data_IF_434613344301
#
_entry.id   IF_434613344301
#
_cell.length_a   1.000
_cell.length_b   1.000
_cell.length_c   1.000
_cell.angle_alpha   90.00
_cell.angle_beta   90.00
_cell.angle_gamma   90.00
#
_symmetry.space_group_name_H-M   'P 1'
#
loop_
_entity.id
_entity.type
_entity.pdbx_description
1 polymer ?
#
# COMPACT_ATOMS: atom_id res chain seq x y z
N UNK A 1 -7.11 -19.30 21.85
CA UNK A 1 -6.47 -17.90 21.17
C UNK A 1 -6.66 -18.20 19.80
N UNK A 2 -5.52 -19.15 19.38
CA UNK A 2 -5.38 -19.81 17.75
C UNK A 2 -7.11 -19.41 16.38
N UNK A 3 -7.75 -19.95 16.89
CA UNK A 3 -8.68 -19.17 16.05
C UNK A 3 -9.45 -17.98 16.05
N UNK A 4 -9.30 -17.34 16.76
CA UNK A 4 -9.37 -15.84 17.06
C UNK A 4 -8.63 -15.23 15.77
N UNK A 5 -7.17 -15.48 15.94
CA UNK A 5 -5.87 -14.72 15.11
C UNK A 5 -6.17 -15.30 13.45
N UNK A 6 -5.89 -16.39 13.67
CA UNK A 6 -6.16 -17.66 12.62
C UNK A 6 -6.72 -16.49 10.82
N UNK A 7 -7.86 -16.07 11.45
CA UNK A 7 -9.02 -15.70 10.57
C UNK A 7 -8.28 -14.29 10.14
N UNK A 8 -7.37 -13.13 11.00
CA UNK A 8 -6.71 -12.20 10.36
C UNK A 8 -5.78 -12.05 10.62
N UNK A 9 -4.93 -13.67 10.32
CA UNK A 9 -2.96 -13.23 10.17
C UNK A 9 -2.70 -13.85 8.80
N UNK A 10 -1.73 -13.49 8.25
CA UNK A 10 -1.15 -13.90 7.40
C UNK A 10 -0.08 -15.42 7.89
N UNK A 11 -0.14 -15.69 9.08
CA UNK A 11 0.32 -16.55 9.80
C UNK A 11 -0.04 -16.12 11.54
N UNK A 12 -0.24 -17.85 11.74
CA UNK A 12 -1.03 -18.22 12.86
C UNK A 12 -0.57 -19.14 13.53
N UNK A 13 0.85 -19.05 14.52
CA UNK A 13 1.04 -20.70 15.10
C UNK A 13 1.32 -20.49 16.61
N UNK A 14 1.01 -21.44 17.17
CA UNK A 14 1.50 -21.87 18.68
C UNK A 14 2.42 -22.25 18.81
N UNK A 15 4.33 -21.84 19.85
CA UNK A 15 4.88 -22.34 20.42
C UNK A 15 4.72 -23.17 21.40
N UNK A 16 4.99 -24.56 21.19
CA UNK A 16 4.61 -25.48 22.57
C UNK A 16 5.94 -25.82 22.80
N UNK A 17 7.56 -25.64 22.23
CA UNK A 17 8.64 -26.46 22.83
C UNK A 17 9.80 -24.94 22.14
N UNK A 18 10.86 -24.64 23.22
CA UNK A 18 11.45 -23.52 23.14
C UNK A 18 12.58 -23.71 21.96
N UNK A 19 12.55 -25.02 21.02
CA UNK A 19 13.63 -25.14 20.47
C UNK A 19 13.02 -24.51 19.05
N UNK A 20 11.99 -24.80 19.15
CA UNK A 20 10.64 -24.20 17.75
C UNK A 20 10.82 -22.46 17.99
N UNK A 21 10.89 -21.69 19.07
CA UNK A 21 10.79 -20.55 19.15
C UNK A 21 11.81 -19.58 17.81
N UNK A 22 12.61 -19.63 17.30
CA UNK A 22 13.70 -18.95 16.43
C UNK A 22 13.55 -19.48 14.91
N UNK A 23 12.90 -20.62 14.60
CA UNK A 23 12.53 -20.98 13.10
C UNK A 23 10.82 -19.79 13.51
N UNK A 24 10.16 -20.20 14.17
CA UNK A 24 8.52 -20.08 14.45
C UNK A 24 8.48 -18.63 13.93
N UNK A 25 9.32 -18.00 14.41
CA UNK A 25 9.60 -16.45 14.63
C UNK A 25 10.25 -16.01 13.70
N UNK A 26 11.31 -16.08 12.90
CA UNK A 26 11.74 -16.53 11.63
C UNK A 26 10.72 -16.44 10.45
N UNK A 27 9.62 -17.39 10.33
CA UNK A 27 8.65 -17.80 9.26
C UNK A 27 7.58 -16.86 9.61
N UNK A 28 7.29 -16.54 11.08
CA UNK A 28 6.30 -15.13 11.07
C UNK A 28 6.63 -14.01 10.63
N UNK A 29 8.03 -13.84 10.99
CA UNK A 29 8.63 -12.43 10.23
C UNK A 29 8.67 -12.40 9.01
N UNK A 30 8.82 -13.67 7.75
CA UNK A 30 8.79 -13.81 6.54
C UNK A 30 7.28 -13.77 6.23
N UNK A 31 6.62 -14.44 7.00
CA UNK A 31 5.12 -14.16 6.25
C UNK A 31 4.71 -12.82 6.51
N UNK A 32 4.92 -12.27 7.22
CA UNK A 32 4.42 -10.53 7.55
C UNK A 32 4.83 -9.49 6.42
N UNK A 33 6.24 -10.03 6.35
CA UNK A 33 7.24 -9.10 5.20
C UNK A 33 6.49 -9.50 3.49
N UNK A 34 6.50 -10.82 3.70
CA UNK A 34 6.27 -11.21 2.25
C UNK A 34 4.95 -11.31 1.92
N UNK A 35 3.88 -10.98 2.72
CA UNK A 35 2.65 -11.03 2.14
C UNK A 35 1.86 -9.63 3.37
N UNK A 36 2.95 -8.89 3.47
CA UNK A 36 2.45 -7.59 4.01
C UNK A 36 1.18 -7.97 4.82
N UNK A 37 1.27 -8.41 5.92
CA UNK A 37 0.58 -8.61 6.60
C UNK A 37 0.52 -8.76 8.36
N UNK A 38 -0.40 -9.41 9.02
CA UNK A 38 -0.32 -9.47 10.91
C UNK A 38 0.15 -10.99 10.51
N UNK A 39 1.46 -11.36 11.31
CA UNK A 39 1.89 -12.64 11.85
C UNK A 39 1.81 -12.87 13.50
N UNK A 40 0.98 -14.07 13.92
CA UNK A 40 0.64 -13.89 15.32
C UNK A 40 1.25 -15.38 15.70
N UNK A 41 1.94 -15.07 16.84
CA UNK A 41 2.97 -16.04 17.85
C UNK A 41 2.36 -16.47 19.28
N UNK A 42 1.41 -17.32 19.32
CA UNK A 42 1.13 -18.08 20.58
C UNK A 42 2.35 -18.48 21.73
N UNK A 43 2.53 -18.03 22.62
CA UNK A 43 3.55 -18.41 23.32
C UNK A 43 2.78 -18.31 24.84
N UNK A 44 3.09 -19.72 25.13
CA UNK A 44 2.99 -20.02 26.93
C UNK A 44 3.98 -19.39 27.70
N UNK A 45 3.25 -18.67 28.58
CA UNK A 45 3.88 -18.18 29.48
C UNK A 45 5.62 -19.08 30.31
N UNK A 46 5.47 -20.33 30.54
CA UNK A 46 6.26 -21.14 31.24
C UNK A 46 7.33 -21.00 30.48
N UNK A 47 7.32 -21.13 29.09
CA UNK A 47 8.26 -21.27 27.74
C UNK A 47 9.24 -20.22 27.98
N UNK A 48 8.74 -18.99 28.40
CA UNK A 48 10.03 -17.71 28.69
C UNK A 48 10.91 -18.41 29.61
N UNK A 49 10.95 -18.94 30.54
CA UNK A 49 11.69 -19.44 31.86
C UNK A 49 12.46 -20.54 30.96
N UNK A 50 12.44 -21.18 29.78
CA UNK A 50 13.06 -22.48 29.29
C UNK A 50 14.31 -21.99 28.32
N UNK A 51 15.39 -22.80 27.92
CA UNK A 51 16.32 -22.53 27.37
C UNK A 51 16.27 -23.67 25.86
N UNK A 52 16.34 -23.22 24.63
CA UNK A 52 16.40 -23.85 24.07
C UNK A 52 17.50 -24.98 23.65
N UNK A 53 17.40 -26.57 23.83
CA UNK A 53 18.74 -27.15 23.46
C UNK A 53 19.94 -26.86 22.45
N UNK A 54 19.63 -25.77 21.34
CA UNK A 54 21.18 -25.29 20.52
C UNK A 54 20.02 -24.35 20.40
N UNK A 55 21.07 -23.33 20.24
CA UNK A 55 21.27 -22.03 19.87
C UNK A 55 21.79 -21.65 18.27
N UNK A 56 20.61 -22.20 17.51
CA UNK A 56 20.48 -22.30 15.81
C UNK A 56 20.49 -21.01 14.85
N UNK A 57 21.07 -20.17 14.79
CA UNK A 57 20.64 -18.66 13.75
C UNK A 57 20.04 -18.98 12.26
N UNK A 58 18.46 -18.54 12.52
CA UNK A 58 17.38 -18.13 11.52
C UNK A 58 18.17 -17.08 10.59
N UNK A 59 17.91 -16.97 9.45
CA UNK A 59 17.54 -15.51 8.69
C UNK A 59 16.16 -15.44 8.28
N UNK A 60 15.70 -14.88 8.14
CA UNK A 60 14.66 -14.12 7.63
C UNK A 60 14.76 -13.71 5.73
N UNK A 61 14.11 -14.43 5.24
CA UNK A 61 14.52 -13.94 3.66
C UNK A 61 13.30 -13.03 3.31
N UNK A 62 13.88 -12.06 2.84
CA UNK A 62 12.60 -10.58 2.56
C UNK A 62 12.96 -10.96 0.97
N UNK A 63 11.63 -11.42 0.37
CA UNK A 63 11.32 -11.54 -1.29
C UNK A 63 10.66 -10.36 -1.24
N UNK A 64 10.88 -8.91 -2.32
CA UNK A 64 10.47 -7.81 -2.22
C UNK A 64 9.82 -8.54 -3.91
N UNK A 65 8.97 -8.92 -4.02
CA UNK A 65 8.46 -9.37 -5.59
C UNK A 65 7.72 -7.81 -6.11
N UNK A 66 8.56 -7.43 -7.24
CA UNK A 66 7.84 -6.12 -8.32
C UNK A 66 6.96 -6.85 -9.23
N UNK A 67 5.97 -6.74 -8.84
CA UNK A 67 4.73 -6.48 -10.02
C UNK A 67 4.89 -5.77 -10.72
N UNK A 68 5.19 -5.85 -11.88
CA UNK A 68 5.28 -4.80 -13.24
C UNK A 68 3.92 -5.55 -14.25
N UNK A 69 3.10 -4.22 -14.53
CA UNK A 69 2.08 -4.48 -15.87
C UNK A 69 2.75 -5.49 -16.97
N UNK A 70 2.50 -5.95 -17.54
CA UNK A 70 2.75 -6.61 -19.49
C UNK A 70 2.58 -4.77 -19.86
N UNK A 71 3.26 -4.67 -21.21
CA UNK A 71 2.74 -4.03 -21.96
C UNK A 71 2.27 -3.68 -22.42
N UNK A 72 0.81 -5.07 -23.15
CA UNK A 72 -0.61 -5.36 -23.24
C UNK A 72 -1.45 -4.56 -22.15
N UNK A 73 -1.16 -4.93 -21.38
CA UNK A 73 -1.82 -4.46 -20.03
C UNK A 73 -2.08 -3.28 -19.95
N UNK A 74 -0.99 -2.56 -20.11
CA UNK A 74 -1.03 -1.09 -20.14
C UNK A 74 -1.67 -0.56 -21.59
N UNK A 75 -1.66 -1.23 -22.22
CA UNK A 75 -2.48 -0.46 -23.39
C UNK A 75 -4.12 0.18 -23.31
N UNK A 76 -4.83 -0.24 -22.41
CA UNK A 76 -5.86 -0.06 -22.54
C UNK A 76 -5.98 1.72 -21.32
N UNK A 77 -5.05 1.53 -20.63
CA UNK A 77 -4.70 2.82 -19.60
C UNK A 77 -4.23 4.06 -20.32
N UNK A 78 -3.17 3.47 -21.52
CA UNK A 78 -2.54 4.28 -22.52
C UNK A 78 -3.46 5.27 -23.34
N UNK A 79 -4.45 4.26 -23.98
CA UNK A 79 -5.55 4.25 -24.66
C UNK A 79 -6.40 5.27 -24.37
N UNK A 80 -7.03 5.58 -22.91
CA UNK A 80 -8.17 6.30 -22.44
C UNK A 80 -7.30 7.32 -21.87
N UNK A 81 -6.08 7.68 -21.59
CA UNK A 81 -5.24 8.64 -20.93
C UNK A 81 -4.88 10.09 -22.45
N UNK A 82 -5.08 8.83 -24.01
CA UNK A 82 -4.49 9.49 -25.58
C UNK A 82 -5.82 10.00 -26.33
N UNK A 83 -7.50 9.26 -25.31
CA UNK A 83 -8.49 10.13 -25.81
C UNK A 83 -8.46 11.10 -25.88
N UNK A 84 -8.22 12.29 -25.15
CA UNK A 84 -8.41 13.71 -24.87
C UNK A 84 -9.54 14.27 -23.93
N UNK A 85 -9.69 15.49 -23.38
CA UNK A 85 -10.16 15.17 -21.75
C UNK A 85 -10.10 16.03 -21.31
N UNK A 86 -10.39 16.23 -19.92
CA UNK A 86 -9.71 16.33 -18.87
C UNK A 86 -9.58 15.54 -17.80
N UNK A 87 -8.20 14.96 -17.72
CA UNK A 87 -7.53 13.98 -16.71
C UNK A 87 -7.21 14.83 -15.47
N UNK A 88 -7.88 14.13 -14.28
CA UNK A 88 -7.01 14.66 -12.66
C UNK A 88 -6.32 12.92 -12.41
N UNK A 89 -5.29 13.69 -11.42
CA UNK A 89 -4.87 12.34 -10.88
C UNK A 89 -4.95 12.10 -9.27
N UNK A 90 -4.96 11.40 -8.91
CA UNK A 90 -5.62 10.99 -7.08
C UNK A 90 -4.16 10.09 -6.89
N UNK A 91 -3.12 10.81 -6.41
CA UNK A 91 -2.29 10.20 -5.91
C UNK A 91 -2.23 9.43 -4.11
N UNK A 92 -2.11 8.22 -3.68
CA UNK A 92 -2.12 7.88 -2.82
C UNK A 92 -0.91 7.35 -1.82
N UNK A 93 -0.71 6.59 -0.48
CA UNK A 93 0.50 6.21 -0.32
C UNK A 93 1.57 5.50 -0.69
N UNK A 94 0.96 4.80 -1.55
CA UNK A 94 1.64 3.85 -2.41
C UNK A 94 2.62 4.39 -3.73
N UNK A 95 2.26 6.04 -3.85
CA UNK A 95 3.40 6.82 -4.81
C UNK A 95 4.55 7.06 -3.89
N UNK A 96 4.63 6.82 -2.68
CA UNK A 96 5.76 7.53 -2.01
C UNK A 96 7.16 7.24 -2.51
N UNK A 97 7.80 6.55 -2.92
CA UNK A 97 9.03 5.92 -3.43
C UNK A 97 8.96 6.48 -5.14
N UNK A 98 7.61 6.85 -6.02
CA UNK A 98 7.34 7.20 -7.00
C UNK A 98 6.65 8.87 -7.25
N UNK A 99 7.61 9.45 -6.27
CA UNK A 99 6.58 11.44 -6.66
C UNK A 99 7.62 11.71 -7.88
N UNK A 100 8.80 11.25 -7.70
CA UNK A 100 9.10 12.05 -9.29
C UNK A 100 8.68 11.66 -10.25
N UNK A 101 7.98 10.31 -11.04
CA UNK A 101 7.30 9.60 -11.72
C UNK A 101 5.76 10.41 -11.80
N UNK A 102 4.98 10.57 -10.72
CA UNK A 102 4.15 11.10 -10.51
C UNK A 102 3.98 12.42 -10.94
N UNK A 103 4.69 13.48 -10.78
CA UNK A 103 4.92 14.94 -11.09
C UNK A 103 5.04 14.94 -12.51
N UNK A 104 6.65 14.32 -13.16
CA UNK A 104 6.38 13.89 -14.73
C UNK A 104 4.99 13.99 -15.28
N UNK A 105 4.65 12.85 -14.76
CA UNK A 105 3.23 12.23 -15.53
C UNK A 105 1.79 13.38 -15.10
N UNK A 106 1.91 13.87 -14.32
CA UNK A 106 1.60 15.44 -14.62
C UNK A 106 1.34 16.58 -15.44
N UNK A 107 2.52 16.54 -15.52
CA UNK A 107 2.90 17.62 -16.57
C UNK A 107 3.21 17.37 -17.61
N UNK A 108 3.33 15.91 -17.99
CA UNK A 108 2.85 15.33 -19.50
C UNK A 108 1.62 15.70 -19.79
N UNK A 109 0.48 15.14 -18.69
CA UNK A 109 -0.66 15.08 -19.36
C UNK A 109 -1.58 16.82 -18.84
N UNK A 110 -0.57 17.72 -18.02
CA UNK A 110 -1.03 18.79 -17.71
C UNK A 110 -2.77 18.20 -16.92
N UNK A 111 -2.62 17.45 -15.44
CA UNK A 111 -3.16 17.34 -15.15
C UNK A 111 -3.35 17.80 -13.56
N UNK A 112 -4.66 18.06 -12.63
CA UNK A 112 -4.05 18.28 -11.78
C UNK A 112 -3.80 17.28 -10.73
N UNK A 113 -3.26 17.41 -9.53
CA UNK A 113 -2.83 15.89 -8.73
C UNK A 113 -3.57 16.31 -7.28
N UNK A 114 -4.82 15.68 -6.84
CA UNK A 114 -5.00 15.71 -5.73
C UNK A 114 -4.44 14.45 -5.06
N UNK A 115 -4.90 14.19 -3.28
CA UNK A 115 -3.93 13.23 -2.71
C UNK A 115 -4.82 12.67 -1.51
N UNK A 116 -4.79 11.33 -1.49
CA UNK A 116 -5.30 11.31 0.04
C UNK A 116 -4.26 11.87 1.28
N UNK A 117 -4.98 11.80 2.23
CA UNK A 117 -4.46 12.42 3.56
C UNK A 117 -2.82 11.88 3.94
N UNK A 118 -2.46 10.34 3.55
CA UNK A 118 -1.84 9.52 3.97
C UNK A 118 -0.50 9.78 3.06
N UNK A 119 -0.77 10.83 1.89
CA UNK A 119 0.30 10.81 0.39
C UNK A 119 0.18 12.20 0.73
N UNK A 120 -0.13 13.65 1.90
CA UNK A 120 0.37 14.91 1.74
C UNK A 120 1.54 14.68 1.86
N UNK A 121 1.89 14.04 3.03
CA UNK A 121 3.91 14.80 3.79
C UNK A 121 4.49 14.34 2.00
N UNK A 122 4.65 13.50 1.40
CA UNK A 122 5.77 13.55 -0.12
C UNK A 122 5.00 14.45 -1.36
N UNK A 123 3.45 14.26 -1.72
CA UNK A 123 2.79 14.73 -2.44
C UNK A 123 3.00 16.36 -2.80
N UNK A 124 2.32 16.81 -1.82
CA UNK A 124 1.92 18.25 -1.61
C UNK A 124 3.42 19.06 -1.66
N UNK A 125 4.41 19.09 -1.15
CA UNK A 125 5.18 19.61 -0.96
C UNK A 125 6.19 19.86 -2.09
N UNK A 126 6.28 21.48 -2.88
CA UNK A 126 6.79 21.96 -4.28
C UNK A 126 6.01 21.18 -4.94
N UNK A 127 4.92 20.99 -5.32
CA UNK A 127 4.25 20.23 -6.30
C UNK A 127 3.02 21.90 -7.30
N UNK A 128 3.59 21.86 -8.16
CA UNK A 128 3.21 22.80 -8.98
C UNK A 128 1.76 22.70 -9.72
N UNK A 129 0.98 21.32 -9.71
CA UNK A 129 0.14 20.38 -10.08
C UNK A 129 -0.64 20.18 -8.93
N UNK A 130 -0.90 20.90 -7.62
CA UNK A 130 -1.38 20.63 -6.25
C UNK A 130 -2.50 20.99 -6.49
N UNK A 131 -3.81 20.33 -6.02
CA UNK A 131 -5.37 21.19 -6.24
C UNK A 131 -5.70 20.45 -4.31
N UNK A 132 -4.70 19.98 -3.39
CA UNK A 132 -5.71 19.39 -2.90
C UNK A 132 -6.29 18.33 -2.12
N UNK A 133 -6.54 17.84 -1.10
CA UNK A 133 -6.87 16.60 -0.87
C UNK A 133 -8.58 16.78 -0.71
N UNK A 134 -8.71 15.23 -1.53
CA UNK A 134 -10.16 15.02 -1.45
C UNK A 134 -10.55 14.02 -0.54
N UNK A 135 -11.73 13.69 -0.67
CA UNK A 135 -12.67 12.63 0.65
C UNK A 135 -13.33 13.32 1.53
N UNK A 136 -12.80 12.52 2.80
CA UNK A 136 -13.73 13.19 4.00
C UNK A 136 -13.46 14.64 4.20
N UNK A 137 -12.53 14.94 4.52
CA UNK A 137 -11.21 16.23 5.18
C UNK A 137 -10.88 16.92 4.33
N UNK A 138 -11.55 17.08 2.76
CA UNK A 138 -11.30 17.22 1.19
C UNK A 138 -11.20 19.32 1.52
N UNK A 139 -10.28 19.05 0.34
CA UNK A 139 -10.97 20.51 0.15
C UNK A 139 -11.75 20.87 -1.15
N UNK A 140 -11.79 22.16 -1.62
CA UNK A 140 -13.14 22.04 -2.99
C UNK A 140 -12.09 21.92 -3.98
N UNK A 141 -10.70 22.40 -4.03
CA UNK A 141 -9.93 22.00 -5.33
C UNK A 141 -9.79 20.45 -5.73
N UNK A 142 -9.65 19.68 -4.50
CA UNK A 142 -9.49 18.27 -4.69
C UNK A 142 -10.76 17.51 -5.05
N UNK A 143 -11.82 18.18 -4.36
CA UNK A 143 -12.89 17.62 -4.83
C UNK A 143 -13.58 18.10 -6.27
N UNK A 144 -13.38 19.27 -7.02
CA UNK A 144 -13.73 19.95 -8.08
C UNK A 144 -12.81 18.86 -9.41
N UNK A 145 -11.75 19.09 -9.04
CA UNK A 145 -10.64 18.31 -9.83
C UNK A 145 -11.11 16.42 -10.40
N UNK A 146 -11.32 15.85 -8.91
CA UNK A 146 -12.05 14.86 -9.10
C UNK A 146 -13.99 14.88 -10.46
N UNK A 147 -14.33 15.60 -9.20
CA UNK A 147 -15.53 15.48 -10.00
C UNK A 147 -15.69 16.12 -11.72
N UNK A 148 -15.29 17.05 -11.77
CA UNK A 148 -15.20 17.45 -13.18
C UNK A 148 -14.27 16.72 -14.58
N UNK A 149 -13.34 15.69 -14.04
CA UNK A 149 -12.89 15.11 -15.11
C UNK A 149 -13.06 14.40 -15.73
N UNK A 150 -13.02 13.85 -17.05
CA UNK A 150 -13.66 12.59 -17.83
C UNK A 150 -12.54 11.55 -17.62
N UNK A 151 -11.62 11.45 -17.08
CA UNK A 151 -10.31 10.49 -16.96
C UNK A 151 -10.13 10.94 -15.49
N UNK A 152 -10.41 9.71 -14.31
CA UNK A 152 -9.21 9.75 -13.21
C UNK A 152 -8.27 8.37 -13.01
N UNK A 153 -6.86 8.89 -12.58
CA UNK A 153 -6.39 7.92 -12.69
C UNK A 153 -5.82 8.04 -11.34
N UNK A 154 -5.93 6.74 -10.76
CA UNK A 154 -5.72 6.68 -9.59
C UNK A 154 -4.86 5.59 -9.14
N UNK A 155 -3.37 6.72 -8.67
CA UNK A 155 -2.20 6.25 -8.45
C UNK A 155 -1.68 6.08 -6.84
N UNK A 156 -1.37 4.56 -6.56
CA UNK A 156 -0.97 4.05 -5.15
C UNK A 156 -2.07 4.05 -4.44
N UNK A 157 -3.39 4.37 -4.44
CA UNK A 157 -4.46 4.66 -3.85
C UNK A 157 -5.88 3.28 -3.99
N UNK A 158 -6.25 3.07 -3.21
CA UNK A 158 -7.75 2.45 -3.16
C UNK A 158 -8.74 3.82 -2.70
N UNK A 159 -9.32 4.13 -3.45
CA UNK A 159 -10.25 5.51 -3.40
C UNK A 159 -11.79 4.45 -2.77
N UNK A 160 -12.11 3.86 -1.60
CA UNK A 160 -12.87 3.35 -1.10
C UNK A 160 -14.41 4.04 -1.09
N UNK A 161 -14.32 5.58 -0.94
CA UNK A 161 -15.16 6.73 -0.47
C UNK A 161 -16.63 6.69 -1.80
N UNK A 162 -17.13 5.44 -2.53
CA UNK A 162 -17.96 5.56 -3.37
C UNK A 162 -18.42 7.43 -3.46
N UNK A 163 -18.96 7.48 -2.03
CA UNK A 163 -20.12 8.90 -2.05
C UNK A 163 -19.27 10.23 -2.66
N UNK A 164 -17.44 10.20 -2.71
CA UNK A 164 -16.82 11.24 -3.15
C UNK A 164 -16.78 11.30 -4.62
N UNK A 165 -17.01 10.31 -5.40
CA UNK A 165 -16.84 10.30 -6.68
C UNK A 165 -17.58 10.83 -7.52
N UNK A 166 -17.68 11.25 -8.87
CA UNK A 166 -18.07 11.93 -9.68
C UNK A 166 -19.16 11.18 -10.09
N UNK A 167 -20.29 11.57 -9.95
CA UNK A 167 -22.03 10.93 -10.99
C UNK A 167 -21.87 11.11 -12.44
#
# INVERSE_FOLDING_TARGET
>A
PKPIYDQYSVFCETIINPDQARRMTALAAQAALSKNGVAVLIVHGDLFTQKPSQDLPYRVHRFDPIARPSAEELVPAIKALNAGGKISIFAGSGCQHARNEVMALAAKLNAPVAWTSRAKDFIEPDNPFEVGMTGVFGLAGGYHAVAECDTLLLLGCNFAWTQFYPE
#
